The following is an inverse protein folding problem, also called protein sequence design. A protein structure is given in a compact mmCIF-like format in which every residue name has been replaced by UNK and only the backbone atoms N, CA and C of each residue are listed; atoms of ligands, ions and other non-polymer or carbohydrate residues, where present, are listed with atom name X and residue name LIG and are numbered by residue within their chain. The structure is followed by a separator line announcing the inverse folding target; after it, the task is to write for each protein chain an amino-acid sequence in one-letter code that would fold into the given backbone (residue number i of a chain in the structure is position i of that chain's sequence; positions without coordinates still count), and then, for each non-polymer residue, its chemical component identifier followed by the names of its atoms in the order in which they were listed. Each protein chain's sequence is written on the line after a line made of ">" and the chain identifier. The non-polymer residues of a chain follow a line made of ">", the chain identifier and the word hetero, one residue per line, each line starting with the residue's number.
data_IF_836080127307
#
_entry.id   IF_836080127307
#
_cell.length_a   1.000
_cell.length_b   1.000
_cell.length_c   1.000
_cell.angle_alpha   90.00
_cell.angle_beta   90.00
_cell.angle_gamma   90.00
#
_symmetry.space_group_name_H-M   'P 1'
#
loop_
_entity.id
_entity.type
_entity.pdbx_description
1 polymer ?
#
# COMPACT_ATOMS: atom_id res chain seq x y z
N UNK A 1 -7.99 35.95 48.66
CA UNK A 1 -7.96 36.31 49.80
C UNK A 1 -8.68 37.35 50.74
N UNK A 2 -8.99 38.57 50.35
CA UNK A 2 -9.88 39.67 50.63
C UNK A 2 -11.38 39.17 51.40
N UNK A 3 -11.66 37.94 51.14
CA UNK A 3 -13.03 37.74 51.74
C UNK A 3 -13.07 36.66 53.13
N UNK A 4 -11.99 35.68 52.78
CA UNK A 4 -11.42 35.09 53.87
C UNK A 4 -11.05 35.84 55.18
N UNK A 5 -10.18 37.04 55.13
CA UNK A 5 -9.85 38.07 56.05
C UNK A 5 -11.20 38.66 56.58
N UNK A 6 -11.75 39.27 55.81
CA UNK A 6 -13.35 39.63 56.31
C UNK A 6 -14.32 38.82 57.56
N UNK A 7 -13.97 37.67 56.96
CA UNK A 7 -14.88 36.58 57.73
C UNK A 7 -13.56 36.22 58.71
N UNK A 8 -12.77 36.26 58.97
CA UNK A 8 -11.75 35.91 60.51
C UNK A 8 -12.06 37.32 61.38
N UNK A 9 -12.28 38.44 60.61
CA UNK A 9 -12.59 39.70 61.61
C UNK A 9 -13.96 39.56 62.18
N UNK A 10 -14.93 39.26 61.18
CA UNK A 10 -16.42 38.88 61.70
C UNK A 10 -16.80 37.99 62.40
N UNK A 11 -16.20 36.81 62.29
CA UNK A 11 -16.08 36.22 63.29
C UNK A 11 -15.11 36.17 64.84
N UNK A 12 -14.33 37.05 64.98
CA UNK A 12 -13.62 37.90 65.87
C UNK A 12 -14.29 39.34 66.68
N UNK A 13 -15.41 39.53 66.00
CA UNK A 13 -16.07 40.50 65.96
C UNK A 13 -17.29 40.22 66.74
N UNK A 14 -17.60 39.10 66.34
CA UNK A 14 -19.45 38.16 66.59
C UNK A 14 -18.91 37.95 68.55
N UNK A 15 -17.62 37.35 68.52
CA UNK A 15 -17.01 37.20 69.94
C UNK A 15 -16.78 38.15 70.72
N UNK A 16 -16.72 39.46 70.40
CA UNK A 16 -16.28 40.30 71.10
C UNK A 16 -17.46 41.09 71.44
N UNK A 17 -18.72 41.09 70.88
CA UNK A 17 -20.08 41.77 70.93
C UNK A 17 -21.21 40.55 71.81
N UNK A 18 -20.87 39.58 71.88
CA UNK A 18 -21.89 38.72 72.59
C UNK A 18 -21.82 38.45 74.54
N UNK A 19 -20.91 39.51 74.76
CA UNK A 19 -21.22 39.90 76.23
C UNK A 19 -20.97 40.91 76.79
N UNK A 20 -22.45 41.25 77.05
CA UNK A 20 -22.87 42.53 78.26
C UNK A 20 -24.05 43.37 77.40
N UNK A 21 -25.27 43.31 77.35
CA UNK A 21 -26.49 44.07 77.79
C UNK A 21 -27.33 43.40 78.05
N UNK A 22 -27.95 43.42 79.50
CA UNK A 22 -28.70 43.30 79.90
C UNK A 22 -29.69 41.90 80.57
N UNK A 23 -29.74 40.95 81.35
CA UNK A 23 -30.80 40.65 82.46
C UNK A 23 -29.14 40.40 83.87
N UNK A 24 -30.19 41.88 84.98
CA UNK A 24 -30.08 41.98 86.05
C UNK A 24 -31.21 40.61 87.19
N UNK A 25 -30.90 39.63 86.68
CA UNK A 25 -31.51 38.40 87.47
C UNK A 25 -30.92 37.58 88.47
N UNK A 26 -30.68 37.29 89.67
CA UNK A 26 -29.44 37.30 90.54
C UNK A 26 -30.07 35.12 91.02
N UNK A 27 -29.83 34.71 89.41
CA UNK A 27 -29.20 33.30 89.63
C UNK A 27 -27.95 32.80 89.25
N UNK A 28 -27.39 32.83 90.43
CA UNK A 28 -25.49 32.28 90.25
C UNK A 28 -26.24 30.65 89.09
N UNK A 29 -26.12 30.81 88.02
CA UNK A 29 -25.57 29.48 87.51
C UNK A 29 -24.16 29.28 88.07
N UNK A 30 -23.68 28.20 89.11
CA UNK A 30 -22.17 27.91 89.16
C UNK A 30 -21.67 27.84 88.37
N UNK A 31 -20.73 28.27 87.74
CA UNK A 31 -19.56 28.43 87.00
C UNK A 31 -18.68 27.17 87.61
N UNK A 32 -18.97 25.97 87.16
CA UNK A 32 -18.41 25.32 87.81
C UNK A 32 -16.84 25.48 87.92
N UNK A 33 -15.98 25.80 88.75
CA UNK A 33 -14.84 26.28 88.74
C UNK A 33 -13.92 25.04 88.83
N UNK A 34 -13.67 24.73 87.40
CA UNK A 34 -12.49 24.06 87.02
C UNK A 34 -11.39 23.91 88.00
N UNK A 35 -11.36 22.48 88.82
CA UNK A 35 -10.14 22.38 89.51
C UNK A 35 -9.23 22.88 88.99
N UNK A 36 -7.78 23.19 90.17
CA UNK A 36 -6.00 23.64 89.87
C UNK A 36 -6.13 22.00 88.72
N UNK A 37 -6.96 21.21 88.66
CA UNK A 37 -5.92 20.01 88.31
C UNK A 37 -6.40 19.98 86.44
N UNK A 38 -7.92 20.15 86.41
CA UNK A 38 -8.46 20.07 85.48
C UNK A 38 -7.84 20.93 84.42
N UNK A 39 -7.57 22.25 84.98
CA UNK A 39 -6.84 23.49 84.32
C UNK A 39 -5.53 23.11 83.33
N UNK A 40 -4.42 22.66 84.78
CA UNK A 40 -3.37 21.82 83.93
C UNK A 40 -3.75 21.00 83.26
N UNK A 41 -4.32 19.78 83.16
CA UNK A 41 -5.00 18.84 82.17
C UNK A 41 -5.25 19.54 81.22
N UNK A 42 -6.50 20.93 80.88
CA UNK A 42 -6.20 21.23 80.01
C UNK A 42 -5.05 21.90 79.24
N UNK A 43 -4.38 22.89 80.16
CA UNK A 43 -3.17 23.12 79.45
C UNK A 43 -2.20 22.10 78.34
N UNK A 44 -1.93 20.99 79.13
CA UNK A 44 -1.52 19.71 78.29
C UNK A 44 -2.06 18.90 77.61
N UNK A 45 -3.41 19.04 77.82
CA UNK A 45 -4.01 18.70 76.38
C UNK A 45 -3.85 19.99 74.72
N UNK A 46 -4.05 21.16 75.42
CA UNK A 46 -3.95 21.80 74.09
C UNK A 46 -2.57 22.07 73.95
N UNK A 47 -1.57 21.96 74.88
CA UNK A 47 -0.07 22.25 74.29
C UNK A 47 -0.21 21.20 73.65
N UNK A 48 -0.34 20.09 73.59
CA UNK A 48 -0.16 19.04 72.58
C UNK A 48 -0.83 18.87 71.15
N UNK A 49 -2.08 19.16 71.48
CA UNK A 49 -2.99 19.52 69.88
C UNK A 49 -1.96 20.38 69.40
N UNK A 50 -1.65 21.83 70.07
CA UNK A 50 -1.15 23.10 69.29
C UNK A 50 0.62 21.86 69.06
N UNK A 51 0.69 21.27 69.44
CA UNK A 51 2.68 20.56 68.70
C UNK A 51 1.74 19.60 67.60
N UNK A 52 1.09 18.50 67.49
CA UNK A 52 0.76 18.06 66.53
C UNK A 52 -0.32 18.89 65.34
N UNK A 53 -0.68 19.76 65.36
CA UNK A 53 -0.96 20.49 64.38
C UNK A 53 -0.02 21.54 63.71
N UNK A 54 1.48 21.99 64.65
CA UNK A 54 2.66 22.52 64.01
C UNK A 54 3.01 21.26 63.71
N UNK A 55 3.22 20.14 63.98
CA UNK A 55 4.10 18.98 63.07
C UNK A 55 3.35 18.76 61.68
N UNK A 56 1.35 18.72 61.55
CA UNK A 56 1.25 18.47 60.81
C UNK A 56 1.10 19.64 59.35
N UNK A 57 1.27 20.94 60.20
CA UNK A 57 1.67 22.53 59.16
C UNK A 57 2.63 22.04 58.18
N UNK A 58 3.91 21.85 59.40
CA UNK A 58 5.27 21.76 58.53
C UNK A 58 5.50 20.77 57.54
N UNK A 59 4.59 19.33 57.60
CA UNK A 59 4.74 18.35 56.99
C UNK A 59 4.06 18.65 55.96
N UNK A 60 2.80 19.15 55.74
CA UNK A 60 2.13 20.16 54.85
C UNK A 60 2.55 20.93 53.59
N UNK A 61 3.58 21.61 54.25
CA UNK A 61 4.57 22.48 53.66
C UNK A 61 5.58 22.05 52.79
N UNK A 62 6.29 20.53 53.80
CA UNK A 62 7.15 19.89 52.84
C UNK A 62 6.59 19.55 51.49
N UNK A 63 5.50 18.60 52.12
CA UNK A 63 4.48 18.02 50.94
C UNK A 63 3.81 19.01 49.54
N UNK A 64 3.88 20.45 50.00
CA UNK A 64 3.42 21.39 49.07
C UNK A 64 4.67 21.69 47.92
N UNK A 65 5.77 21.97 48.98
CA UNK A 65 7.45 22.62 48.26
C UNK A 65 7.42 21.36 47.17
N UNK A 66 7.60 20.16 48.11
CA UNK A 66 8.25 18.72 47.09
C UNK A 66 7.07 18.78 45.92
N UNK A 67 5.77 19.12 45.74
CA UNK A 67 4.61 18.78 44.38
C UNK A 67 5.20 19.92 43.23
N UNK A 68 5.33 21.40 44.52
CA UNK A 68 5.86 22.27 43.60
C UNK A 68 6.76 22.12 42.58
N UNK A 69 7.87 21.65 43.37
CA UNK A 69 8.93 21.17 42.65
C UNK A 69 9.02 20.06 41.14
N UNK A 70 7.96 19.28 41.80
CA UNK A 70 7.85 18.33 40.73
C UNK A 70 6.56 18.60 39.73
N UNK A 71 6.21 19.61 39.63
CA UNK A 71 5.10 20.16 39.19
C UNK A 71 6.15 21.02 38.45
N UNK A 72 6.94 21.68 38.48
CA UNK A 72 8.18 22.96 37.25
C UNK A 72 8.63 21.75 36.50
N UNK A 73 8.99 20.64 37.30
CA UNK A 73 9.69 19.82 36.00
C UNK A 73 9.41 18.89 35.34
N UNK A 74 7.85 18.36 35.75
CA UNK A 74 7.24 17.47 34.76
C UNK A 74 6.71 18.87 33.51
N UNK A 75 6.51 19.86 34.45
CA UNK A 75 6.02 20.87 32.97
C UNK A 75 6.94 21.21 31.78
N UNK A 76 8.59 21.32 32.55
CA UNK A 76 9.64 21.57 31.96
C UNK A 76 9.68 20.57 30.76
N UNK A 77 9.34 18.91 31.06
CA UNK A 77 10.01 17.70 30.88
C UNK A 77 8.46 18.14 29.31
N UNK A 78 7.04 18.12 29.82
CA UNK A 78 6.06 18.23 28.72
C UNK A 78 6.66 19.38 27.65
N UNK A 79 6.99 20.72 27.95
CA UNK A 79 7.38 21.59 26.78
C UNK A 79 8.46 20.81 25.78
N UNK A 80 9.73 19.83 26.37
CA UNK A 80 10.77 19.46 26.03
C UNK A 80 9.97 18.28 24.71
N UNK A 81 8.95 17.76 25.12
CA UNK A 81 8.70 16.45 24.73
C UNK A 81 7.72 17.50 23.60
N UNK A 82 7.16 17.92 23.97
CA UNK A 82 6.44 19.19 22.60
C UNK A 82 7.37 19.69 21.74
N UNK A 83 8.31 20.25 22.22
CA UNK A 83 9.36 21.46 21.16
C UNK A 83 9.78 20.15 20.38
N UNK A 84 9.95 18.95 20.89
CA UNK A 84 10.83 17.87 20.34
C UNK A 84 9.99 17.19 18.99
N UNK A 85 8.48 17.05 19.71
CA UNK A 85 7.57 16.17 18.81
C UNK A 85 7.19 17.07 17.44
N UNK A 86 6.89 18.37 17.79
CA UNK A 86 7.18 19.33 16.73
C UNK A 86 7.96 19.76 15.87
N UNK A 87 9.35 19.51 16.28
CA UNK A 87 10.41 19.38 15.76
C UNK A 87 10.38 18.22 14.85
N UNK A 88 10.33 16.92 15.20
CA UNK A 88 10.05 15.85 14.31
C UNK A 88 8.81 15.64 13.46
N UNK A 89 8.07 16.96 13.48
CA UNK A 89 6.92 16.57 12.58
C UNK A 89 7.04 18.10 11.70
N UNK A 90 8.27 18.26 11.59
CA UNK A 90 8.82 19.68 10.72
C UNK A 90 8.19 21.05 11.16
N UNK A 91 7.18 21.47 12.30
CA UNK A 91 6.94 22.44 12.86
C UNK A 91 5.51 22.25 12.93
N UNK A 92 4.59 22.54 13.56
CA UNK A 92 3.47 23.45 14.05
C UNK A 92 2.57 23.91 12.79
N UNK A 93 3.44 24.72 12.38
CA UNK A 93 2.70 25.38 11.13
C UNK A 93 2.54 24.01 10.02
N UNK A 94 3.50 23.30 9.61
CA UNK A 94 3.48 22.39 8.36
C UNK A 94 2.24 21.25 8.66
N UNK A 95 1.97 20.51 10.17
CA UNK A 95 1.01 20.18 10.51
C UNK A 95 -0.18 20.45 10.06
N UNK A 96 -0.64 21.75 10.51
CA UNK A 96 -1.54 22.60 10.48
C UNK A 96 -2.20 23.12 9.13
N UNK A 97 -1.15 23.18 8.15
CA UNK A 97 -1.28 23.52 7.36
C UNK A 97 -2.16 22.16 5.86
N UNK A 98 -0.98 21.08 6.53
CA UNK A 98 -1.13 19.74 6.21
C UNK A 98 -2.85 19.58 5.97
N UNK A 99 -3.37 19.44 7.44
CA UNK A 99 -4.39 19.37 7.95
C UNK A 99 -5.31 20.22 7.57
N UNK A 100 -5.51 21.47 6.99
CA UNK A 100 -6.45 21.83 6.17
C UNK A 100 -6.34 22.00 4.83
N UNK A 101 -5.34 21.27 4.27
CA UNK A 101 -5.14 21.43 2.87
C UNK A 101 -5.90 19.57 2.63
N UNK A 102 -5.47 18.93 3.75
CA UNK A 102 -6.41 17.66 3.63
C UNK A 102 -7.72 17.56 3.65
N UNK A 103 -7.85 18.60 4.22
CA UNK A 103 -9.73 18.90 4.93
C UNK A 103 -10.35 19.51 3.53
N UNK A 104 -9.90 20.13 3.17
CA UNK A 104 -10.18 20.73 1.67
C UNK A 104 -10.29 19.47 0.72
N UNK A 105 -9.53 19.19 0.38
CA UNK A 105 -9.14 18.21 -0.61
C UNK A 105 -10.50 16.77 -0.02
N UNK A 106 -10.83 16.50 1.29
CA UNK A 106 -11.83 15.95 1.24
C UNK A 106 -13.02 16.29 1.18
N UNK A 107 -13.41 17.76 0.84
CA UNK A 107 -14.64 18.33 0.85
C UNK A 107 -14.48 18.27 -0.98
N UNK A 108 -13.37 18.44 -1.33
CA UNK A 108 -13.46 18.54 -3.06
C UNK A 108 -14.10 17.01 -3.22
N UNK A 109 -13.81 16.20 -2.51
CA UNK A 109 -13.76 14.42 -3.15
C UNK A 109 -14.77 14.27 -2.80
N UNK A 110 -15.79 14.31 -1.46
CA UNK A 110 -16.80 13.96 -1.07
C UNK A 110 -17.74 14.89 -2.32
N UNK A 111 -17.50 15.89 -1.95
CA UNK A 111 -18.90 16.70 -3.00
C UNK A 111 -18.51 16.73 -4.67
N UNK A 112 -17.90 16.05 -4.90
CA UNK A 112 -16.99 15.78 -6.70
C UNK A 112 -17.09 17.27 -7.28
N UNK A 113 -16.34 17.49 -6.68
CA UNK A 113 -16.98 19.71 -7.04
C UNK A 113 -15.00 19.75 -7.71
N UNK A 114 -15.44 19.68 -9.43
CA UNK A 114 -14.77 20.59 -10.09
C UNK A 114 -13.68 19.20 -10.86
N UNK A 115 -12.88 18.95 -11.22
CA UNK A 115 -11.95 18.14 -12.32
C UNK A 115 -11.45 17.01 -11.47
N UNK A 116 -11.33 15.97 -11.81
CA UNK A 116 -10.53 14.90 -11.10
C UNK A 116 -9.23 15.05 -10.89
N UNK A 117 -8.53 15.36 -11.85
CA UNK A 117 -7.36 15.77 -12.53
C UNK A 117 -6.68 16.60 -11.60
N UNK A 118 -7.39 17.64 -10.79
CA UNK A 118 -6.75 18.84 -10.07
C UNK A 118 -6.76 17.80 -8.62
N UNK A 119 -7.99 17.35 -8.11
CA UNK A 119 -7.99 16.47 -6.60
C UNK A 119 -6.71 15.74 -6.95
N UNK A 120 -6.10 15.33 -7.97
CA UNK A 120 -5.33 14.29 -8.04
C UNK A 120 -3.35 14.59 -7.84
N UNK A 121 -3.80 16.37 -8.33
CA UNK A 121 -2.22 17.21 -8.17
C UNK A 121 -2.31 17.51 -6.71
N UNK A 122 -3.28 17.69 -6.04
CA UNK A 122 -3.08 17.88 -4.66
C UNK A 122 -2.93 17.16 -4.00
N UNK A 123 -3.58 16.14 -4.05
CA UNK A 123 -2.94 14.79 -3.36
C UNK A 123 -2.20 14.28 -3.19
N UNK A 124 -1.53 14.47 -4.92
CA UNK A 124 0.37 14.00 -4.90
C UNK A 124 1.42 15.14 -4.12
N UNK A 125 0.74 16.62 -4.37
CA UNK A 125 1.19 17.68 -3.29
C UNK A 125 1.24 17.22 -2.20
N UNK A 126 0.06 16.76 -1.13
CA UNK A 126 0.32 16.50 -0.23
C UNK A 126 0.74 14.86 0.05
N UNK A 127 1.12 14.39 -0.90
CA UNK A 127 2.12 13.20 -1.12
C UNK A 127 3.22 13.58 -0.54
N UNK A 128 3.87 14.62 -0.55
CA UNK A 128 5.51 14.65 -1.14
C UNK A 128 5.67 15.25 0.82
N UNK A 129 4.86 15.60 1.45
CA UNK A 129 4.79 15.76 2.97
C UNK A 129 4.95 14.60 3.66
N UNK A 130 6.24 14.18 4.50
CA UNK A 130 6.25 13.25 5.68
C UNK A 130 5.00 13.08 6.61
N UNK A 131 4.32 14.20 6.48
CA UNK A 131 3.48 13.98 7.74
C UNK A 131 1.58 12.78 6.85
N UNK A 132 1.63 12.71 5.68
CA UNK A 132 0.97 11.52 5.09
C UNK A 132 1.07 10.18 5.80
N UNK A 133 2.07 10.18 6.74
CA UNK A 133 2.18 8.56 7.41
C UNK A 133 2.00 9.04 8.77
N UNK A 134 1.66 10.36 9.27
CA UNK A 134 1.21 10.65 10.34
C UNK A 134 -0.34 10.12 11.16
N UNK A 135 -0.38 9.30 12.68
CA UNK A 135 -0.92 8.63 13.09
C UNK A 135 -2.44 9.17 12.64
N UNK A 136 -2.57 10.84 12.84
CA UNK A 136 -3.81 11.62 12.62
C UNK A 136 -4.12 11.68 11.37
N UNK A 137 -3.71 11.05 9.94
CA UNK A 137 -3.88 11.33 8.84
C UNK A 137 -3.68 10.67 8.11
N UNK A 138 -2.83 9.28 8.11
CA UNK A 138 -2.13 8.03 7.30
C UNK A 138 -3.82 7.27 6.86
N UNK A 139 -4.79 6.99 8.07
CA UNK A 139 -6.09 6.43 7.61
C UNK A 139 -7.35 7.06 6.83
N UNK A 140 -7.00 8.90 6.95
CA UNK A 140 -7.75 9.81 6.36
C UNK A 140 -7.33 10.13 4.72
N UNK A 141 -5.61 9.95 4.47
CA UNK A 141 -5.37 10.35 3.49
C UNK A 141 -5.21 8.97 2.38
N UNK A 142 -5.66 7.21 3.29
CA UNK A 142 -5.40 6.29 2.29
C UNK A 142 -6.93 5.91 1.92
N UNK A 143 -7.53 6.47 2.50
CA UNK A 143 -9.50 6.49 2.07
C UNK A 143 -9.30 7.37 1.04
N UNK A 144 -9.38 8.81 1.27
CA UNK A 144 -9.15 9.76 0.39
C UNK A 144 -8.37 9.13 -1.58
N UNK A 145 -7.35 8.67 -1.37
CA UNK A 145 -7.04 7.88 -2.48
C UNK A 145 -7.72 6.74 -3.04
N UNK A 146 -8.41 6.06 -2.24
CA UNK A 146 -9.04 5.49 -2.55
C UNK A 146 -10.68 6.32 -3.34
N UNK A 147 -10.89 7.07 -2.78
CA UNK A 147 -12.20 7.66 -3.28
C UNK A 147 -12.13 8.51 -4.03
N UNK A 148 -10.94 9.24 -4.37
CA UNK A 148 -10.54 9.67 -5.76
C UNK A 148 -9.92 9.19 -7.07
N UNK A 149 -10.01 7.61 -6.64
CA UNK A 149 -9.88 6.24 -7.86
C UNK A 149 -11.09 5.98 -7.76
N UNK A 150 -12.18 6.31 -7.12
CA UNK A 150 -13.65 5.95 -7.77
C UNK A 150 -14.26 7.04 -8.39
N UNK A 151 -13.63 8.29 -7.62
CA UNK A 151 -14.11 9.32 -8.77
C UNK A 151 -14.01 9.31 -9.97
N UNK A 152 -14.62 9.93 -10.76
CA UNK A 152 -14.40 9.60 -12.43
C UNK A 152 -15.93 8.71 -12.87
N UNK A 153 -15.82 8.89 -14.09
CA UNK A 153 -16.75 7.55 -14.77
C UNK A 153 -16.41 6.66 -13.87
N UNK A 154 -17.18 5.54 -13.62
CA UNK A 154 -17.11 4.29 -13.70
C UNK A 154 -17.08 4.02 -15.26
N UNK A 155 -15.82 3.22 -15.31
CA UNK A 155 -16.04 2.31 -16.43
C UNK A 155 -17.06 1.44 -16.49
N UNK A 156 -18.38 2.20 -17.09
CA UNK A 156 -19.30 0.91 -17.18
C UNK A 156 -19.50 0.26 -18.22
N UNK A 157 -18.62 -0.97 -18.03
CA UNK A 157 -18.39 -1.93 -18.79
C UNK A 157 -19.12 -2.54 -19.96
N UNK A 158 -19.88 -1.43 -20.88
CA UNK A 158 -21.36 -2.27 -21.73
C UNK A 158 -21.37 -4.09 -21.41
N UNK A 159 -22.47 -4.15 -20.92
CA UNK A 159 -22.60 -5.21 -20.53
C UNK A 159 -22.77 -6.93 -21.76
N UNK A 160 -22.30 -5.99 -23.30
CA UNK A 160 -22.07 -6.38 -23.85
C UNK A 160 -21.08 -5.81 -25.37
N UNK A 161 -20.45 -6.69 -25.93
CA UNK A 161 -19.79 -6.05 -27.12
C UNK A 161 -20.32 -6.60 -28.47
N UNK A 162 -20.78 -6.03 -29.13
CA UNK A 162 -20.94 -6.57 -30.93
C UNK A 162 -19.81 -6.79 -32.03
N UNK A 163 -19.30 -7.66 -32.07
CA UNK A 163 -18.47 -7.75 -33.14
C UNK A 163 -18.46 -7.70 -34.22
N UNK A 164 -17.04 -6.62 -34.48
CA UNK A 164 -17.34 -6.43 -36.08
C UNK A 164 -16.59 -6.86 -36.79
N UNK A 165 -16.60 -7.22 -38.30
CA UNK A 165 -15.76 -7.98 -39.18
C UNK A 165 -14.39 -7.19 -39.04
N UNK A 166 -13.26 -8.11 -38.83
CA UNK A 166 -11.78 -7.63 -38.67
C UNK A 166 -11.41 -7.45 -37.44
N UNK A 167 -12.31 -7.75 -36.46
CA UNK A 167 -12.36 -7.59 -34.65
C UNK A 167 -11.47 -8.65 -34.12
N UNK A 168 -10.95 -9.03 -33.32
CA UNK A 168 -9.83 -10.05 -32.49
C UNK A 168 -10.17 -9.62 -31.26
N UNK A 169 -9.99 -10.45 -30.37
CA UNK A 169 -10.25 -10.26 -28.72
C UNK A 169 -9.09 -9.09 -28.11
N UNK A 170 -8.21 -9.24 -29.01
CA UNK A 170 -7.07 -8.63 -28.41
C UNK A 170 -7.09 -7.04 -29.18
N UNK A 171 -7.54 -6.64 -29.84
CA UNK A 171 -8.56 -5.22 -30.54
C UNK A 171 -9.56 -4.91 -29.80
N UNK A 172 -10.54 -6.05 -29.76
CA UNK A 172 -11.98 -5.83 -28.43
C UNK A 172 -11.00 -5.21 -27.06
N UNK A 173 -10.23 -5.87 -26.62
CA UNK A 173 -9.46 -5.34 -25.03
C UNK A 173 -8.90 -4.76 -25.32
N UNK A 174 -8.43 -3.17 -27.08
CA UNK A 174 -7.85 -2.26 -26.58
C UNK A 174 -8.46 -1.34 -26.77
N UNK A 175 -9.75 -1.65 -26.97
CA UNK A 175 -10.73 -0.30 -27.17
C UNK A 175 -10.80 0.43 -25.61
N UNK A 176 -10.84 1.64 -25.72
CA UNK A 176 -11.33 2.32 -24.46
C UNK A 176 -12.38 2.53 -23.62
N UNK A 177 -13.46 2.43 -24.34
CA UNK A 177 -14.90 1.98 -23.61
C UNK A 177 -14.85 0.32 -23.32
N UNK A 178 -13.75 -0.49 -23.53
CA UNK A 178 -13.87 -2.07 -22.65
C UNK A 178 -12.56 -1.93 -22.26
N UNK A 179 -11.61 -2.49 -21.85
CA UNK A 179 -10.62 -2.27 -21.10
C UNK A 179 -8.96 -1.43 -20.99
N UNK A 180 -9.03 -1.07 -22.36
CA UNK A 180 -8.24 0.21 -23.00
C UNK A 180 -6.79 -0.71 -22.60
N UNK A 181 -6.67 -1.79 -22.83
CA UNK A 181 -5.48 -2.69 -22.13
C UNK A 181 -5.84 -4.06 -23.16
N UNK A 182 -4.85 -3.89 -23.90
CA UNK A 182 -4.95 -5.47 -25.37
C UNK A 182 -4.53 -6.76 -24.22
N UNK A 183 -3.82 -6.55 -23.13
CA UNK A 183 -3.41 -8.13 -22.58
C UNK A 183 -4.79 -8.42 -21.89
N UNK A 184 -5.63 -7.58 -21.59
CA UNK A 184 -6.91 -8.32 -21.21
C UNK A 184 -7.95 -9.02 -21.79
N UNK A 185 -7.65 -9.43 -23.12
CA UNK A 185 -8.16 -10.36 -24.12
C UNK A 185 -8.26 -11.76 -23.40
N UNK A 186 -7.56 -12.52 -22.71
CA UNK A 186 -8.18 -13.69 -21.63
C UNK A 186 -8.97 -13.90 -20.88
N UNK A 187 -9.49 -12.54 -20.11
CA UNK A 187 -10.39 -12.45 -19.39
C UNK A 187 -11.70 -12.51 -20.29
N UNK A 188 -11.95 -11.71 -21.17
CA UNK A 188 -12.57 -11.03 -22.47
C UNK A 188 -13.02 -12.99 -23.18
N UNK A 189 -11.85 -14.08 -22.92
CA UNK A 189 -12.44 -14.82 -23.59
C UNK A 189 -12.96 -15.70 -22.72
N UNK A 190 -11.99 -16.17 -21.39
CA UNK A 190 -12.59 -16.86 -19.96
C UNK A 190 -13.94 -16.70 -19.08
N UNK A 191 -14.62 -15.17 -20.12
CA UNK A 191 -15.75 -14.80 -19.73
C UNK A 191 -16.77 -15.63 -20.94
N UNK A 192 -16.49 -15.36 -21.94
CA UNK A 192 -17.59 -15.84 -23.00
C UNK A 192 -16.99 -17.83 -23.52
N UNK A 193 -15.71 -18.52 -22.92
CA UNK A 193 -15.41 -19.85 -23.50
C UNK A 193 -16.93 -20.60 -23.26
N UNK A 194 -17.61 -20.60 -22.22
CA UNK A 194 -19.07 -21.33 -21.67
C UNK A 194 -19.99 -20.92 -22.58
N UNK A 195 -20.15 -19.51 -23.20
CA UNK A 195 -21.38 -18.96 -23.59
C UNK A 195 -21.02 -17.73 -24.12
N UNK A 196 -21.29 -17.07 -25.22
CA UNK A 196 -21.55 -15.95 -25.84
C UNK A 196 -23.20 -15.33 -25.30
N UNK A 197 -23.56 -14.30 -25.36
CA UNK A 197 -24.53 -13.57 -25.35
C UNK A 197 -25.98 -13.73 -26.24
N UNK A 198 -25.20 -13.83 -27.58
CA UNK A 198 -26.19 -13.88 -28.60
C UNK A 198 -25.35 -14.17 -29.85
N UNK A 199 -25.71 -15.06 -30.85
CA UNK A 199 -24.77 -15.11 -32.06
C UNK A 199 -25.71 -15.38 -32.93
N UNK A 200 -25.48 -15.00 -34.45
CA UNK A 200 -26.15 -15.03 -36.03
C UNK A 200 -26.48 -16.90 -35.73
N UNK A 201 -27.84 -16.69 -36.85
CA UNK A 201 -27.77 -18.58 -37.25
C UNK A 201 -26.69 -18.91 -37.47
N UNK A 202 -26.34 -20.15 -37.37
CA UNK A 202 -25.27 -21.18 -38.06
C UNK A 202 -23.71 -20.65 -37.25
N UNK A 203 -23.81 -19.77 -36.79
CA UNK A 203 -22.71 -19.69 -35.57
C UNK A 203 -22.56 -20.24 -33.93
N UNK A 204 -21.47 -20.42 -33.38
CA UNK A 204 -21.70 -21.49 -32.39
C UNK A 204 -21.67 -20.63 -31.14
N UNK A 205 -22.32 -20.94 -30.00
CA UNK A 205 -22.92 -19.88 -29.34
C UNK A 205 -21.35 -20.04 -28.13
N UNK A 206 -20.36 -21.11 -28.48
CA UNK A 206 -19.26 -21.05 -27.29
C UNK A 206 -17.88 -20.85 -28.09
N UNK A 207 -17.09 -20.51 -27.24
CA UNK A 207 -15.97 -20.01 -27.96
C UNK A 207 -14.99 -20.88 -27.17
N UNK A 208 -14.70 -22.14 -28.10
CA UNK A 208 -13.47 -23.07 -27.42
C UNK A 208 -11.75 -22.64 -27.71
N UNK A 209 -11.92 -21.59 -29.43
CA UNK A 209 -11.22 -21.29 -29.47
C UNK A 209 -10.64 -19.85 -29.51
N UNK A 210 -10.04 -18.92 -28.56
CA UNK A 210 -10.25 -17.98 -28.75
C UNK A 210 -9.62 -16.87 -30.14
N UNK A 211 -9.20 -17.54 -30.76
CA UNK A 211 -8.78 -16.86 -32.14
C UNK A 211 -10.30 -16.58 -33.11
N UNK A 212 -10.83 -17.80 -32.58
CA UNK A 212 -12.44 -17.38 -33.81
C UNK A 212 -13.65 -17.18 -32.80
N UNK A 213 -13.87 -15.81 -33.29
CA UNK A 213 -14.84 -15.01 -33.08
C UNK A 213 -15.17 -14.72 -34.72
N UNK A 214 -16.90 -14.39 -34.33
CA UNK A 214 -17.41 -13.98 -35.59
C UNK A 214 -18.10 -12.86 -35.49
N UNK A 215 -18.02 -12.10 -36.68
CA UNK A 215 -19.03 -10.45 -36.42
C UNK A 215 -20.67 -11.11 -36.26
N UNK A 216 -20.86 -9.66 -35.73
CA UNK A 216 -22.55 -10.02 -34.92
C UNK A 216 -22.62 -10.81 -33.62
N UNK A 217 -21.51 -11.63 -33.11
CA UNK A 217 -21.46 -12.16 -31.54
C UNK A 217 -21.94 -10.74 -31.02
N UNK A 218 -22.67 -11.08 -30.28
CA UNK A 218 -22.04 -10.36 -28.40
C UNK A 218 -21.62 -11.14 -27.55
N UNK A 219 -20.30 -10.23 -27.35
CA UNK A 219 -20.03 -10.75 -26.29
C UNK A 219 -19.73 -10.34 -24.85
N UNK A 220 -19.97 -10.99 -23.76
CA UNK A 220 -20.19 -10.52 -22.27
C UNK A 220 -18.63 -10.36 -22.26
N UNK A 221 -18.76 -8.73 -21.95
CA UNK A 221 -17.68 -7.91 -21.13
C UNK A 221 -17.12 -7.73 -19.30
N UNK A 222 -17.17 -8.78 -18.86
CA UNK A 222 -16.89 -8.71 -17.11
C UNK A 222 -16.15 -7.39 -16.54
N UNK A 223 -16.73 -7.18 -15.89
CA UNK A 223 -16.02 -5.22 -15.00
C UNK A 223 -14.71 -6.04 -14.73
N UNK A 224 -13.95 -4.86 -14.38
CA UNK A 224 -12.31 -4.96 -14.44
C UNK A 224 -12.23 -4.64 -12.58
N UNK A 225 -12.17 -5.63 -12.57
CA UNK A 225 -11.68 -5.68 -10.83
C UNK A 225 -10.27 -5.92 -10.71
N UNK A 226 -9.66 -5.65 -9.49
CA UNK A 226 -8.38 -5.43 -9.32
C UNK A 226 -7.09 -6.89 -9.79
N UNK A 227 -8.07 -7.74 -9.26
CA UNK A 227 -8.03 -9.18 -9.65
C UNK A 227 -7.41 -9.68 -11.21
N UNK A 228 -8.71 -9.60 -11.58
CA UNK A 228 -8.59 -10.00 -13.08
C UNK A 228 -7.99 -9.30 -13.50
N UNK A 229 -7.63 -8.04 -13.22
CA UNK A 229 -6.45 -7.46 -14.15
C UNK A 229 -5.30 -8.32 -13.82
N UNK A 230 -4.69 -8.02 -12.69
CA UNK A 230 -3.21 -8.83 -12.64
C UNK A 230 -3.28 -10.32 -12.95
N UNK A 231 -4.01 -11.25 -12.84
CA UNK A 231 -4.07 -12.38 -13.65
C UNK A 231 -4.40 -12.72 -14.70
N UNK A 232 -4.64 -11.44 -15.64
CA UNK A 232 -4.62 -11.59 -17.00
C UNK A 232 -3.42 -11.28 -17.67
N UNK A 233 -2.99 -9.99 -16.64
CA UNK A 233 -1.50 -9.51 -16.69
C UNK A 233 -0.42 -10.68 -16.62
N UNK A 234 -0.65 -11.31 -15.32
CA UNK A 234 0.39 -12.71 -15.01
C UNK A 234 0.52 -13.83 -16.07
N UNK A 235 -0.67 -14.11 -16.95
CA UNK A 235 -0.77 -14.70 -18.07
C UNK A 235 -0.07 -13.99 -18.99
N UNK A 236 -0.54 -13.21 -19.45
CA UNK A 236 0.60 -12.26 -20.37
C UNK A 236 1.92 -12.53 -20.26
N UNK A 237 2.52 -12.54 -19.23
CA UNK A 237 3.58 -12.63 -18.69
C UNK A 237 4.18 -13.82 -18.83
N UNK A 238 3.88 -15.05 -18.48
CA UNK A 238 3.74 -16.05 -18.40
C UNK A 238 3.92 -16.84 -20.22
N UNK A 239 2.89 -16.44 -20.98
CA UNK A 239 3.09 -16.38 -22.25
C UNK A 239 4.27 -15.78 -22.76
N UNK A 240 4.34 -14.56 -23.03
CA UNK A 240 5.54 -14.06 -23.52
C UNK A 240 7.00 -15.02 -22.64
N UNK A 241 6.92 -15.03 -21.46
CA UNK A 241 8.28 -16.05 -20.90
C UNK A 241 8.57 -17.11 -21.66
N UNK A 242 6.68 -18.28 -21.91
CA UNK A 242 6.93 -19.27 -22.75
C UNK A 242 7.36 -18.86 -24.20
N UNK A 243 7.32 -18.01 -24.66
CA UNK A 243 7.47 -18.22 -26.16
C UNK A 243 8.49 -17.67 -26.64
N UNK A 244 9.54 -17.06 -25.51
CA UNK A 244 10.81 -16.53 -25.49
C UNK A 244 11.69 -17.36 -25.55
N UNK A 245 11.26 -18.59 -24.93
CA UNK A 245 11.56 -19.85 -24.54
C UNK A 245 11.91 -21.17 -25.50
N UNK A 246 10.48 -21.11 -26.00
CA UNK A 246 10.40 -21.57 -27.44
C UNK A 246 11.37 -21.27 -28.88
N UNK A 247 11.21 -19.91 -29.46
CA UNK A 247 12.04 -18.70 -29.64
C UNK A 247 13.60 -19.40 -29.83
N UNK A 248 13.85 -18.80 -28.84
CA UNK A 248 15.37 -19.48 -28.49
C UNK A 248 15.75 -20.92 -28.21
N UNK A 249 14.87 -21.36 -28.09
CA UNK A 249 15.33 -22.90 -28.96
C UNK A 249 14.98 -23.25 -30.01
N UNK A 250 14.34 -22.91 -31.03
CA UNK A 250 14.66 -22.92 -32.13
C UNK A 250 15.84 -22.24 -32.96
N UNK A 251 15.88 -21.31 -32.28
CA UNK A 251 17.07 -20.06 -32.79
C UNK A 251 18.39 -20.97 -32.33
N UNK A 252 18.50 -22.06 -31.17
CA UNK A 252 19.45 -23.18 -31.12
C UNK A 252 19.80 -23.93 -31.80
N UNK A 253 18.18 -24.58 -32.27
CA UNK A 253 18.34 -26.09 -32.89
C UNK A 253 18.48 -25.28 -34.52
N UNK A 254 18.06 -24.22 -34.99
CA UNK A 254 18.31 -23.84 -36.48
C UNK A 254 20.09 -23.24 -36.41
N UNK A 255 20.52 -23.04 -35.45
CA UNK A 255 21.80 -22.75 -35.14
C UNK A 255 22.95 -23.91 -35.33
N UNK A 256 22.73 -25.19 -34.91
CA UNK A 256 23.24 -26.54 -34.84
C UNK A 256 23.10 -26.92 -35.96
N UNK A 257 21.71 -26.57 -36.70
CA UNK A 257 21.58 -27.31 -38.38
C UNK A 257 22.19 -26.78 -39.23
N UNK A 258 22.93 -25.46 -39.06
CA UNK A 258 23.20 -24.77 -40.50
C UNK A 258 24.94 -25.16 -39.75
N UNK A 259 25.48 -25.40 -38.87
CA UNK A 259 26.66 -26.15 -38.03
C UNK A 259 27.05 -27.62 -38.65
N UNK A 260 25.60 -28.36 -39.07
CA UNK A 260 25.90 -29.51 -39.42
C UNK A 260 26.43 -30.04 -40.62
N UNK A 261 25.42 -28.44 -41.57
CA UNK A 261 25.64 -28.11 -42.92
C UNK A 261 26.88 -28.10 -43.31
N UNK A 262 27.37 -27.39 -43.07
CA UNK A 262 28.63 -26.59 -42.90
C UNK A 262 29.71 -27.61 -42.86
N UNK A 263 29.07 -28.62 -42.15
CA UNK A 263 30.79 -29.44 -41.57
C UNK A 263 30.41 -30.81 -42.85
N UNK A 264 29.05 -31.15 -43.59
CA UNK A 264 28.84 -31.98 -44.63
C UNK A 264 29.54 -31.40 -46.43
N UNK A 265 29.58 -30.29 -46.36
CA UNK A 265 30.05 -29.61 -47.24
C UNK A 265 31.36 -29.75 -47.64
N UNK A 266 32.31 -29.69 -46.34
CA UNK A 266 33.50 -29.85 -46.32
C UNK A 266 33.95 -31.14 -46.13
N UNK A 267 33.27 -32.22 -46.34
CA UNK A 267 33.67 -33.72 -46.28
C UNK A 267 33.05 -34.10 -47.49
N UNK A 268 32.51 -33.34 -48.20
CA UNK A 268 32.37 -33.53 -49.98
C UNK A 268 33.75 -33.51 -50.70
N UNK A 269 34.14 -32.27 -50.47
CA UNK A 269 35.37 -31.85 -51.25
C UNK A 269 36.97 -32.70 -50.77
N UNK A 270 36.79 -32.93 -49.57
CA UNK A 270 38.16 -33.72 -49.35
C UNK A 270 37.77 -35.59 -49.45
N UNK A 271 37.05 -36.10 -49.98
CA UNK A 271 36.89 -37.23 -50.39
C UNK A 271 37.20 -37.85 -51.99
N UNK A 272 36.94 -36.84 -52.34
CA UNK A 272 37.51 -37.05 -54.29
C UNK A 272 39.16 -37.43 -53.78
N UNK A 273 40.11 -36.64 -53.14
CA UNK A 273 41.61 -36.69 -53.19
C UNK A 273 42.56 -37.57 -52.79
N UNK A 274 41.51 -38.53 -52.12
CA UNK A 274 42.54 -39.29 -51.32
C UNK A 274 42.03 -40.85 -51.61
N UNK A 275 41.40 -41.26 -52.58
CA UNK A 275 40.83 -42.27 -53.09
C UNK A 275 41.26 -43.00 -54.12
N UNK A 276 42.61 -43.37 -54.43
CA UNK A 276 43.68 -43.96 -55.62
C UNK A 276 45.01 -43.76 -55.33
N UNK A 277 45.71 -43.79 -53.98
CA UNK A 277 46.42 -44.28 -53.54
C UNK A 277 46.57 -45.75 -52.10
N UNK A 278 47.69 -46.63 -52.26
CA UNK A 278 47.11 -47.72 -51.34
C UNK A 278 46.21 -48.74 -51.83
N UNK A 279 46.75 -49.51 -53.06
CA UNK A 279 46.50 -50.61 -52.91
C UNK A 279 47.85 -51.25 -53.81
N UNK A 280 48.60 -51.22 -52.64
CA UNK A 280 49.91 -52.09 -53.53
C UNK A 280 50.03 -52.50 -51.53
N UNK A 281 50.14 -54.04 -51.15
CA UNK A 281 50.61 -54.82 -51.82
C UNK A 281 50.23 -56.27 -51.02
N UNK A 282 49.60 -56.99 -52.16
CA UNK A 282 49.93 -58.67 -52.09
C UNK A 282 49.15 -59.18 -52.92
N UNK A 283 50.20 -60.16 -53.97
CA UNK A 283 49.60 -61.16 -54.90
C UNK A 283 50.95 -61.17 -55.94
N UNK A 284 51.72 -62.22 -55.69
CA UNK A 284 52.91 -62.71 -56.45
C UNK A 284 52.33 -63.36 -57.58
N UNK A 285 53.52 -63.12 -58.73
CA UNK A 285 54.02 -63.82 -59.61
C UNK A 285 53.00 -64.38 -60.88
N UNK A 286 53.34 -63.91 -61.74
CA UNK A 286 54.05 -64.65 -63.40
C UNK A 286 52.51 -64.99 -64.05
N UNK A 287 52.27 -64.16 -64.74
CA UNK A 287 52.12 -64.87 -66.51
C UNK A 287 51.61 -63.30 -67.59
N UNK A 288 52.79 -62.91 -67.94
CA UNK A 288 53.14 -62.84 -69.22
C UNK A 288 52.16 -62.63 -70.43
N UNK A 289 51.68 -61.66 -70.96
CA UNK A 289 52.04 -61.37 -72.45
C UNK A 289 50.29 -61.29 -73.49
N UNK A 290 50.83 -60.24 -74.34
CA UNK A 290 50.09 -59.85 -75.27
C UNK A 290 47.95 -59.02 -75.31
N UNK A 291 48.01 -57.87 -75.39
CA UNK A 291 48.35 -57.04 -76.70
C UNK A 291 46.92 -56.43 -77.49
N UNK A 292 46.34 -55.66 -77.34
CA UNK A 292 45.63 -54.84 -78.44
C UNK A 292 44.28 -55.14 -78.34
N UNK A 293 43.56 -54.61 -79.05
CA UNK A 293 42.76 -53.65 -79.24
C UNK A 293 41.53 -52.90 -80.06
N UNK A 294 41.49 -51.30 -79.76
CA UNK A 294 40.37 -50.78 -79.64
C UNK A 294 39.64 -51.11 -81.01
N UNK A 295 38.71 -50.69 -80.94
CA UNK A 295 38.48 -49.09 -81.89
C UNK A 295 36.87 -48.94 -81.40
N UNK A 296 36.66 -47.16 -80.88
CA UNK A 296 35.73 -46.80 -81.52
C UNK A 296 34.79 -47.06 -82.45
N UNK A 297 33.96 -46.64 -82.91
CA UNK A 297 32.92 -45.22 -83.38
C UNK A 297 31.82 -45.68 -83.92
N UNK A 298 30.66 -44.41 -84.19
CA UNK A 298 29.29 -44.40 -84.65
C UNK A 298 28.21 -45.42 -84.26
N UNK A 299 26.90 -44.94 -84.93
CA UNK A 299 26.44 -43.77 -85.21
C UNK A 299 24.88 -44.33 -85.34
N UNK A 300 23.79 -43.66 -85.52
CA UNK A 300 22.34 -43.62 -86.20
C UNK A 300 21.54 -45.08 -85.42
N UNK A 301 20.07 -44.32 -85.58
CA UNK A 301 19.00 -44.73 -85.81
C UNK A 301 18.77 -46.17 -86.04
N UNK A 302 17.29 -46.81 -85.27
CA UNK A 302 16.36 -46.47 -85.62
C UNK A 302 15.50 -47.25 -84.20
#
# INVERSE_FOLDING_TARGET
>A
MKFQKLLLVLLVLSLAIGSKFAFAQDEETPQEEMTMEEWQKQIDDYTAKKNELTGKVAELQKDKDALAKTLETKKADVKKAEDEYWAACGGKDKYDAFKSNLGKLETIVKNKEGKKEDAEKMYAELGKSNLRCHPDFAARYKKLGEDINKWGPVVVQPTGYTVVKGDCLYKIAAKKEIYNNPKMWPVLWEANEKGVVSAPPKVAKTIKNPNLIYPGQVLKVPALTKDLEKSALDKAKKWKRWHKKVVKKEEGDVKKDVKKDEKKEVKKDEKKDVKKEVKKDEKKDVKKDVKKEEPKKDEKKK
#
